data_IF_982345448178
#
_entry.id   IF_982345448178
#
_cell.length_a   1.000
_cell.length_b   1.000
_cell.length_c   1.000
_cell.angle_alpha   90.00
_cell.angle_beta   90.00
_cell.angle_gamma   90.00
#
_symmetry.space_group_name_H-M   'P 1'
#
loop_
_entity.id
_entity.type
_entity.pdbx_description
1 polymer ?
#
# COMPACT_ATOMS: atom_id res chain seq x y z
N UNK A 1 39.73 -2.47 19.06
CA UNK A 1 38.53 -2.19 18.57
C UNK A 1 37.67 -3.50 17.56
N UNK A 2 36.54 -3.78 18.17
CA UNK A 2 36.13 -5.07 17.76
C UNK A 2 34.98 -4.83 16.91
N UNK A 3 35.73 -5.53 15.70
CA UNK A 3 35.02 -5.73 13.86
C UNK A 3 33.30 -5.98 14.35
N UNK A 4 32.53 -5.16 14.30
CA UNK A 4 30.98 -5.45 13.91
C UNK A 4 30.79 -6.55 12.48
N UNK A 5 30.52 -7.57 13.03
CA UNK A 5 30.12 -8.32 11.81
C UNK A 5 29.20 -7.82 11.20
N UNK A 6 28.98 -8.46 9.74
CA UNK A 6 28.06 -7.94 8.91
C UNK A 6 26.80 -8.93 9.23
N UNK A 7 25.40 -7.75 9.22
CA UNK A 7 24.22 -8.67 9.40
C UNK A 7 23.93 -9.50 8.31
N UNK A 8 23.72 -10.77 8.19
CA UNK A 8 23.34 -11.70 7.57
C UNK A 8 21.99 -11.83 7.18
N UNK A 9 21.44 -10.99 6.24
CA UNK A 9 19.98 -11.04 5.58
C UNK A 9 19.60 -12.19 5.14
N UNK A 10 18.70 -12.70 5.76
CA UNK A 10 17.77 -14.23 4.75
C UNK A 10 17.30 -13.60 4.48
N UNK A 11 17.18 -13.59 3.22
CA UNK A 11 15.82 -13.44 1.81
C UNK A 11 14.91 -14.99 2.35
N UNK A 12 14.18 -14.73 3.62
CA UNK A 12 13.14 -15.26 3.39
C UNK A 12 12.43 -15.54 2.84
N UNK A 13 12.33 -16.85 2.38
CA UNK A 13 11.61 -17.08 0.30
C UNK A 13 9.64 -16.54 0.74
N UNK A 14 9.44 -15.56 0.42
CA UNK A 14 8.09 -15.14 0.24
C UNK A 14 7.11 -15.88 0.19
N UNK A 15 7.08 -16.91 -0.32
CA UNK A 15 6.18 -17.43 -1.16
C UNK A 15 5.35 -19.14 -0.47
N UNK A 16 5.47 -18.95 1.06
CA UNK A 16 5.03 -19.93 1.87
C UNK A 16 3.44 -19.58 1.29
N UNK A 17 2.37 -21.05 1.22
CA UNK A 17 0.64 -20.52 0.73
C UNK A 17 0.02 -19.91 1.76
N UNK A 18 -0.02 -19.40 2.14
CA UNK A 18 -0.80 -18.85 3.65
C UNK A 18 -1.08 -17.30 3.28
N UNK A 19 -2.23 -16.93 3.35
CA UNK A 19 -2.95 -15.61 3.00
C UNK A 19 -2.33 -14.86 4.15
N UNK A 20 -1.58 -13.53 3.88
CA UNK A 20 -1.41 -12.42 4.62
C UNK A 20 -2.23 -11.46 5.07
N UNK A 21 -1.98 -10.81 6.30
CA UNK A 21 -2.96 -10.31 6.79
C UNK A 21 -2.85 -8.45 7.22
N UNK A 22 -3.31 -7.71 6.63
CA UNK A 22 -2.95 -6.48 6.71
C UNK A 22 -4.45 -5.55 7.34
N UNK A 23 -4.59 -4.69 7.72
CA UNK A 23 -5.12 -3.88 8.31
C UNK A 23 -5.29 -2.41 8.00
N UNK A 24 -5.84 -1.97 7.49
CA UNK A 24 -6.18 -0.29 6.72
C UNK A 24 -6.48 0.86 7.37
N UNK A 25 -6.24 1.47 7.24
CA UNK A 25 -6.79 2.58 8.41
C UNK A 25 -6.32 4.14 7.55
N UNK A 26 -7.48 5.36 7.37
CA UNK A 26 -7.55 6.44 7.07
C UNK A 26 -6.12 7.38 7.66
N UNK A 27 -6.04 8.25 7.06
CA UNK A 27 -4.51 9.48 7.80
C UNK A 27 -5.88 10.69 8.28
N UNK A 28 -6.32 10.24 8.66
CA UNK A 28 -7.34 11.64 9.07
C UNK A 28 -8.28 11.03 10.61
N UNK A 29 -8.96 12.39 11.63
CA UNK A 29 -9.63 12.00 12.42
C UNK A 29 -9.22 11.81 13.75
N UNK A 30 -9.31 10.67 14.27
CA UNK A 30 -8.32 10.81 15.37
C UNK A 30 -7.39 9.90 15.03
N UNK A 31 -6.87 9.15 14.01
CA UNK A 31 -5.46 8.76 13.16
C UNK A 31 -4.75 10.06 12.79
N UNK A 32 -5.15 10.75 12.86
CA UNK A 32 -4.11 12.30 12.43
C UNK A 32 -3.30 12.53 13.30
N UNK A 33 -3.64 11.96 14.95
CA UNK A 33 -3.00 12.21 15.94
C UNK A 33 -1.49 11.40 16.13
N UNK A 34 -0.60 11.31 15.89
CA UNK A 34 0.54 10.26 15.60
C UNK A 34 0.74 9.24 16.93
N UNK A 35 0.23 9.63 17.75
CA UNK A 35 0.34 9.00 19.63
C UNK A 35 -0.94 7.68 19.17
N UNK A 36 -1.56 8.25 18.39
CA UNK A 36 -3.29 7.75 18.39
C UNK A 36 -2.20 6.17 16.81
N UNK A 37 -1.91 6.55 16.41
CA UNK A 37 -1.60 6.10 14.92
C UNK A 37 -0.41 5.19 15.63
N UNK A 38 0.64 5.55 16.21
CA UNK A 38 1.85 4.26 17.23
C UNK A 38 0.47 3.83 17.45
N UNK A 39 -0.29 4.11 18.62
CA UNK A 39 -0.79 2.99 19.70
C UNK A 39 -1.50 1.92 18.74
N UNK A 40 -2.48 2.52 17.58
CA UNK A 40 -3.26 1.32 16.33
C UNK A 40 -1.83 0.19 15.80
N UNK A 41 -0.85 0.96 15.58
CA UNK A 41 0.43 -0.11 15.05
C UNK A 41 1.05 -1.22 16.04
N UNK A 42 1.39 -0.97 17.19
CA UNK A 42 1.50 -1.50 18.39
C UNK A 42 0.99 -2.42 18.42
N UNK A 43 -0.89 -2.23 18.83
CA UNK A 43 -1.87 -3.39 19.04
C UNK A 43 -2.17 -4.21 17.45
N UNK A 44 -2.10 -3.71 16.52
CA UNK A 44 -1.69 -4.47 15.08
C UNK A 44 -0.54 -5.11 15.00
N UNK A 45 0.74 -5.03 15.68
CA UNK A 45 1.70 -6.27 15.85
C UNK A 45 1.80 -7.16 16.74
N UNK A 46 0.68 -6.48 18.01
CA UNK A 46 0.74 -7.52 19.21
C UNK A 46 -0.04 -8.53 18.79
N UNK A 47 -1.47 -7.90 17.82
CA UNK A 47 -2.33 -8.97 18.04
C UNK A 47 -2.12 -9.95 16.61
N UNK A 48 -1.00 -9.59 15.83
CA UNK A 48 -0.51 -10.34 15.23
C UNK A 48 -0.44 -10.24 13.59
N UNK A 49 -1.36 -9.06 13.29
CA UNK A 49 -1.42 -8.36 12.03
C UNK A 49 0.25 -8.58 11.11
N UNK A 50 -0.05 -8.45 10.02
CA UNK A 50 1.46 -9.40 9.15
C UNK A 50 1.44 -7.11 8.86
N UNK A 51 0.93 -6.62 8.26
CA UNK A 51 1.05 -5.42 8.04
C UNK A 51 -0.44 -4.33 8.42
N UNK A 52 0.38 -2.75 8.47
CA UNK A 52 -0.59 -1.84 8.45
C UNK A 52 -0.54 -0.71 7.44
N UNK A 53 -1.31 -0.56 6.34
CA UNK A 53 -1.44 0.33 5.85
C UNK A 53 -2.54 1.99 6.15
N UNK A 54 -2.02 2.66 5.75
CA UNK A 54 -2.44 3.84 5.64
C UNK A 54 -2.90 4.37 4.35
N UNK A 55 -3.88 5.37 4.47
CA UNK A 55 -4.42 6.13 3.45
C UNK A 55 -3.47 7.05 2.89
N UNK A 56 -3.48 7.93 2.24
CA UNK A 56 -2.86 9.51 2.04
C UNK A 56 -3.92 10.32 0.90
N UNK A 57 -4.81 10.97 1.93
CA UNK A 57 -5.63 11.94 2.08
C UNK A 57 -4.86 13.14 2.52
N UNK A 58 -4.91 14.54 1.42
CA UNK A 58 -4.44 15.23 2.20
C UNK A 58 -5.44 16.74 2.17
N UNK A 59 -6.85 16.21 2.03
CA UNK A 59 -7.98 17.13 2.19
C UNK A 59 -9.26 16.26 2.08
N UNK A 60 -10.08 16.42 2.85
CA UNK A 60 -11.17 16.09 3.15
C UNK A 60 -12.23 16.26 2.26
N UNK A 61 -13.72 15.98 1.64
CA UNK A 61 -14.74 16.01 1.21
C UNK A 61 -15.04 17.72 1.96
N UNK A 62 -15.82 18.41 1.40
CA UNK A 62 -16.03 20.25 1.40
C UNK A 62 -16.55 20.57 2.90
N UNK A 63 -17.55 19.24 3.58
CA UNK A 63 -18.55 19.77 4.04
C UNK A 63 -18.07 18.54 5.66
N UNK A 64 -16.87 18.20 4.96
CA UNK A 64 -16.62 17.67 6.19
C UNK A 64 -15.08 17.93 6.58
N UNK A 65 -14.84 18.37 7.77
CA UNK A 65 -13.66 19.20 8.16
C UNK A 65 -13.17 18.19 9.24
N UNK A 66 -12.61 17.11 8.67
CA UNK A 66 -11.61 16.09 9.08
C UNK A 66 -10.45 16.98 9.50
N UNK A 67 -9.49 16.41 10.38
CA UNK A 67 -8.50 17.06 10.87
C UNK A 67 -7.21 16.03 10.00
N UNK A 68 -6.58 16.07 9.63
CA UNK A 68 -5.85 14.73 8.39
C UNK A 68 -4.00 15.47 8.68
N UNK A 69 -3.92 14.03 8.60
CA UNK A 69 -1.91 14.23 9.00
C UNK A 69 -1.34 13.57 7.83
N UNK A 70 -0.26 13.88 7.51
CA UNK A 70 0.73 13.51 6.31
C UNK A 70 1.42 12.10 6.95
N UNK A 71 0.86 11.00 6.09
CA UNK A 71 0.83 9.65 5.89
C UNK A 71 2.14 8.99 6.56
N UNK A 72 3.47 9.63 5.62
CA UNK A 72 4.34 8.87 5.69
C UNK A 72 5.11 9.89 7.31
N UNK A 73 4.69 10.55 7.85
CA UNK A 73 4.86 11.10 9.54
C UNK A 73 4.42 9.82 10.38
N UNK A 74 3.05 9.40 10.17
CA UNK A 74 2.31 8.73 10.48
C UNK A 74 2.99 7.47 10.41
N UNK A 75 3.05 7.16 9.69
CA UNK A 75 3.86 5.88 9.47
C UNK A 75 5.99 5.73 10.19
N UNK A 76 6.16 7.34 10.41
CA UNK A 76 7.56 7.10 10.91
C UNK A 76 7.22 6.70 12.51
N UNK A 77 5.93 7.05 13.11
CA UNK A 77 5.30 7.33 14.16
C UNK A 77 5.04 5.67 14.70
N UNK A 78 4.65 5.16 14.06
CA UNK A 78 4.38 3.89 14.05
C UNK A 78 5.67 3.01 13.76
N UNK A 79 7.07 2.95 12.82
CA UNK A 79 7.96 2.40 12.66
C UNK A 79 9.12 2.98 14.11
N UNK A 80 8.39 3.66 15.04
CA UNK A 80 9.63 3.70 16.10
C UNK A 80 8.85 3.01 17.61
N UNK A 81 7.58 2.10 17.59
CA UNK A 81 7.14 1.36 18.31
C UNK A 81 6.92 -0.06 17.62
N UNK A 82 7.77 -0.27 16.89
CA UNK A 82 6.81 -1.60 16.06
C UNK A 82 8.39 -2.13 15.67
N UNK A 83 8.27 -3.95 15.51
CA UNK A 83 9.60 -4.41 14.91
C UNK A 83 9.37 -5.23 13.99
N UNK A 84 8.36 -5.70 13.97
CA UNK A 84 7.78 -6.58 13.02
C UNK A 84 6.96 -6.60 11.88
N UNK A 85 5.55 -5.82 12.26
CA UNK A 85 4.68 -5.58 11.37
C UNK A 85 5.32 -4.46 9.95
N UNK A 86 4.81 -4.90 8.97
CA UNK A 86 5.21 -3.89 7.75
C UNK A 86 4.54 -2.90 7.78
N UNK A 87 4.15 -2.11 7.53
CA UNK A 87 4.46 -0.84 7.37
C UNK A 87 4.17 -0.23 5.45
N UNK A 88 2.97 0.30 5.42
CA UNK A 88 2.83 1.00 3.83
C UNK A 88 1.60 2.30 3.60
N UNK A 89 1.55 2.55 2.27
CA UNK A 89 0.23 3.10 2.05
C UNK A 89 -0.50 2.38 1.31
N UNK A 90 -1.88 2.75 1.88
CA UNK A 90 -2.96 2.32 0.53
C UNK A 90 -4.00 3.14 0.07
N UNK A 91 -3.46 4.01 -0.85
CA UNK A 91 -2.33 3.82 -1.72
C UNK A 91 -1.59 5.35 -1.19
N UNK A 92 -0.52 5.95 -1.90
CA UNK A 92 0.14 7.21 -2.34
C UNK A 92 -0.40 7.22 -3.51
N UNK A 93 -1.43 8.68 -3.56
CA UNK A 93 -0.95 9.03 -5.24
C UNK A 93 0.55 9.65 -5.75
N UNK A 94 0.79 9.00 -6.45
CA UNK A 94 2.40 9.46 -6.84
C UNK A 94 2.03 10.67 -7.54
N UNK A 95 1.35 10.88 -8.79
CA UNK A 95 0.96 11.97 -9.61
C UNK A 95 0.73 13.38 -8.81
N UNK A 96 0.56 13.32 -7.73
CA UNK A 96 0.41 14.19 -6.40
C UNK A 96 1.75 14.74 -5.77
N UNK A 97 3.32 13.96 -5.86
CA UNK A 97 4.25 13.87 -5.19
C UNK A 97 5.45 14.26 -6.21
N UNK A 98 6.40 15.27 -5.76
CA UNK A 98 7.52 15.59 -6.40
C UNK A 98 8.22 13.87 -6.48
N UNK A 99 8.79 12.72 -7.16
CA UNK A 99 9.61 11.92 -7.35
C UNK A 99 10.40 11.36 -6.54
N UNK A 100 11.38 12.72 -6.73
CA UNK A 100 12.65 12.73 -5.85
C UNK A 100 12.38 12.94 -4.32
N UNK A 101 11.60 13.42 -3.60
CA UNK A 101 10.46 13.62 -2.52
C UNK A 101 10.49 12.47 -1.64
N UNK A 102 9.18 11.88 -2.26
CA UNK A 102 8.74 10.26 -2.50
C UNK A 102 9.52 9.27 -2.07
N UNK A 103 10.76 9.37 -3.19
CA UNK A 103 11.77 8.20 -2.84
C UNK A 103 12.86 8.00 -1.61
N UNK A 104 13.15 9.44 -1.30
CA UNK A 104 13.56 9.95 0.08
C UNK A 104 12.93 9.48 1.24
N UNK A 105 11.96 9.64 1.25
CA UNK A 105 10.77 9.36 2.06
C UNK A 105 10.61 8.14 3.03
N UNK A 106 10.43 7.24 1.46
CA UNK A 106 10.63 5.38 1.44
C UNK A 106 11.65 5.19 1.58
N UNK A 107 12.89 5.86 1.04
CA UNK A 107 14.06 5.17 1.40
C UNK A 107 14.27 4.97 3.00
N UNK A 108 14.28 6.55 3.62
CA UNK A 108 14.51 6.82 4.99
C UNK A 108 13.67 5.73 5.75
N UNK A 109 12.48 5.51 5.36
CA UNK A 109 11.42 4.72 6.47
C UNK A 109 11.94 2.82 6.24
N UNK A 110 11.92 2.82 5.00
CA UNK A 110 12.87 1.15 4.41
C UNK A 110 14.32 0.75 5.31
N UNK A 111 15.03 1.95 5.48
CA UNK A 111 16.28 1.86 6.17
C UNK A 111 15.92 1.60 8.24
N UNK A 112 15.16 2.72 8.28
CA UNK A 112 14.44 2.88 9.51
C UNK A 112 14.05 1.49 10.07
N UNK A 113 13.01 1.33 9.29
CA UNK A 113 12.38 -0.38 9.40
C UNK A 113 13.17 -1.31 9.23
N UNK A 114 14.33 -1.75 8.51
CA UNK A 114 15.02 -2.74 8.36
C UNK A 114 14.92 -3.32 7.23
N UNK A 115 13.95 -2.74 6.26
CA UNK A 115 13.34 -3.48 5.52
C UNK A 115 11.63 -3.84 5.36
N UNK A 116 10.62 -2.82 6.23
CA UNK A 116 9.58 -3.33 6.53
C UNK A 116 8.81 -2.75 5.96
N UNK A 117 9.14 -1.51 4.86
CA UNK A 117 7.93 -0.92 4.57
C UNK A 117 7.74 -1.47 2.47
N UNK A 118 6.56 -1.38 2.22
CA UNK A 118 5.45 -1.27 1.34
C UNK A 118 5.01 -0.02 0.75
N UNK A 119 5.22 0.54 -0.27
CA UNK A 119 4.57 1.45 -1.39
C UNK A 119 3.34 0.83 -1.81
N UNK A 120 2.44 1.09 -1.26
CA UNK A 120 0.97 1.02 -2.15
C UNK A 120 0.84 2.43 -3.18
N UNK A 121 0.83 2.80 -4.49
CA UNK A 121 1.00 3.45 -5.32
C UNK A 121 -0.46 3.91 -6.04
N UNK A 122 -0.91 4.83 -6.74
CA UNK A 122 -2.22 5.05 -7.80
C UNK A 122 -2.51 6.66 -7.73
N UNK A 123 -3.41 6.88 -8.42
CA UNK A 123 -3.58 8.06 -8.50
C UNK A 123 -4.41 9.06 -7.33
N UNK A 124 -4.74 8.30 -6.49
CA UNK A 124 -5.76 8.73 -5.41
C UNK A 124 -7.00 8.61 -5.64
N UNK A 125 -7.86 8.95 -4.71
CA UNK A 125 -9.61 9.18 -4.83
C UNK A 125 -9.15 10.83 -5.06
N UNK A 126 -10.77 11.34 -5.13
CA UNK A 126 -11.40 12.53 -6.12
C UNK A 126 -10.27 13.23 -6.67
N UNK A 127 -10.09 12.97 -7.74
CA UNK A 127 -8.86 13.86 -8.47
C UNK A 127 -9.75 15.73 -8.10
N UNK A 128 -10.85 15.72 -8.55
CA UNK A 128 -11.26 17.30 -8.26
C UNK A 128 -10.70 17.87 -6.97
N UNK A 129 -10.67 16.87 -5.60
CA UNK A 129 -10.80 18.03 -4.48
C UNK A 129 -9.17 17.67 -3.98
N UNK A 130 -8.47 16.67 -4.03
CA UNK A 130 -7.06 16.82 -4.10
C UNK A 130 -6.16 17.20 -5.11
N UNK A 131 -6.15 17.43 -5.83
CA UNK A 131 -5.29 17.77 -7.52
C UNK A 131 -6.25 19.17 -7.43
N UNK A 132 -7.26 19.68 -8.04
CA UNK A 132 -7.89 21.00 -8.82
C UNK A 132 -8.06 21.89 -7.38
N UNK A 133 -8.44 21.59 -6.06
CA UNK A 133 -8.33 22.44 -5.56
C UNK A 133 -6.69 23.30 -4.82
N UNK A 134 -5.78 22.65 -5.01
CA UNK A 134 -4.39 23.15 -5.35
C UNK A 134 -3.94 23.57 -6.94
N UNK A 135 -4.54 23.59 -7.76
CA UNK A 135 -4.66 23.96 -8.93
C UNK A 135 -3.66 23.07 -9.73
N UNK A 136 -3.70 21.84 -9.52
CA UNK A 136 -2.62 20.92 -10.05
C UNK A 136 -3.82 20.85 -11.41
N UNK A 137 -3.53 19.84 -12.55
CA UNK A 137 -4.29 19.19 -13.65
C UNK A 137 -5.15 18.37 -12.98
N UNK A 138 -6.78 18.37 -13.30
CA UNK A 138 -7.25 16.99 -13.13
C UNK A 138 -7.59 16.34 -14.31
N UNK A 139 -7.02 16.34 -15.30
CA UNK A 139 -6.57 15.42 -16.27
C UNK A 139 -6.19 14.49 -16.31
N UNK A 140 -7.39 13.01 -16.17
CA UNK A 140 -6.93 11.74 -15.76
C UNK A 140 -6.08 11.09 -16.53
N UNK A 141 -5.65 11.19 -18.05
CA UNK A 141 -4.46 11.04 -18.71
C UNK A 141 -2.89 11.89 -18.16
N UNK A 142 -2.94 12.85 -17.94
CA UNK A 142 -1.69 13.29 -17.02
C UNK A 142 -1.12 12.62 -16.06
N UNK A 143 -2.40 12.69 -15.06
CA UNK A 143 -2.02 11.84 -13.74
C UNK A 143 -1.79 10.76 -14.29
N UNK A 144 -2.25 10.19 -14.88
CA UNK A 144 -1.96 8.43 -15.47
C UNK A 144 -0.18 8.10 -15.79
N UNK A 145 -0.10 9.30 -17.04
CA UNK A 145 1.38 9.61 -17.18
C UNK A 145 2.70 9.56 -16.28
N UNK A 146 2.13 10.88 -15.68
CA UNK A 146 2.91 10.74 -14.23
C UNK A 146 2.74 10.22 -13.27
N UNK A 147 1.96 8.90 -12.98
CA UNK A 147 2.34 7.87 -12.02
C UNK A 147 2.91 7.08 -13.04
N UNK A 148 3.27 6.48 -14.32
CA UNK A 148 3.93 5.85 -14.63
C UNK A 148 5.31 6.57 -14.62
N UNK A 149 5.22 7.30 -15.27
CA UNK A 149 7.00 8.02 -15.23
C UNK A 149 7.48 8.46 -13.59
N UNK A 150 6.22 8.78 -12.58
CA UNK A 150 7.15 8.59 -11.00
C UNK A 150 7.93 7.01 -10.50
N UNK A 151 6.37 6.71 -10.84
CA UNK A 151 7.10 5.16 -10.58
C UNK A 151 8.35 4.64 -10.88
N UNK A 152 8.47 4.94 -12.49
CA UNK A 152 9.77 4.30 -13.05
C UNK A 152 11.05 5.29 -12.71
N UNK A 153 10.60 6.30 -12.33
CA UNK A 153 11.86 7.32 -11.54
C UNK A 153 12.40 6.74 -10.29
N UNK A 154 11.29 6.55 -9.59
CA UNK A 154 11.61 6.31 -8.31
C UNK A 154 12.14 4.65 -8.45
N UNK A 155 11.89 4.04 -8.96
CA UNK A 155 12.62 2.36 -9.20
C UNK A 155 14.39 3.04 -9.58
N UNK A 156 14.23 3.57 -10.46
CA UNK A 156 15.97 4.10 -11.44
C UNK A 156 16.39 4.96 -10.12
N UNK A 157 15.94 5.82 -9.61
CA UNK A 157 16.66 6.34 -7.90
C UNK A 157 16.99 5.22 -6.95
N UNK A 158 16.38 4.22 -6.69
CA UNK A 158 16.64 3.30 -5.77
C UNK A 158 17.52 2.34 -6.16
N UNK A 159 18.17 2.43 -7.62
CA UNK A 159 19.38 1.52 -7.98
C UNK A 159 20.73 2.59 -7.06
N UNK A 160 20.56 3.33 -7.17
CA UNK A 160 21.54 3.84 -6.44
C UNK A 160 22.79 4.36 -7.54
N UNK A 161 22.53 4.17 -8.76
CA UNK A 161 23.83 4.63 -9.62
C UNK A 161 23.14 5.59 -10.57
N UNK A 162 23.94 6.11 -11.53
CA UNK A 162 23.54 7.20 -12.04
C UNK A 162 22.72 7.58 -13.35
N UNK A 163 21.24 8.77 -12.56
CA UNK A 163 20.23 8.49 -13.05
C UNK A 163 19.91 9.90 -14.33
N UNK A 164 19.78 9.51 -15.35
CA UNK A 164 19.54 10.51 -16.50
C UNK A 164 17.85 10.01 -17.42
N UNK A 165 16.66 10.73 -16.94
CA UNK A 165 15.59 10.22 -17.43
C UNK A 165 14.76 11.88 -18.14
N UNK A 166 13.75 11.07 -19.04
CA UNK A 166 13.47 12.57 -20.08
C UNK A 166 11.87 11.80 -20.13
N UNK A 167 11.53 12.07 -19.59
CA UNK A 167 10.23 12.04 -19.82
C UNK A 167 8.65 12.84 -20.54
N UNK A 168 7.85 12.86 -20.84
CA UNK A 168 6.57 13.77 -21.11
C UNK A 168 6.49 14.82 -19.54
N UNK A 169 6.54 14.31 -18.19
CA UNK A 169 6.01 14.95 -17.28
C UNK A 169 6.98 15.21 -16.16
N UNK A 170 8.34 14.51 -16.27
CA UNK A 170 9.29 14.21 -15.23
C UNK A 170 10.20 13.97 -16.10
N UNK A 171 11.81 15.36 -15.79
CA UNK A 171 12.95 15.32 -15.80
C UNK A 171 14.21 14.72 -14.49
N UNK A 172 14.71 14.07 -15.27
CA UNK A 172 16.27 13.72 -14.01
C UNK A 172 17.46 13.95 -14.82
N UNK A 173 18.15 14.60 -14.57
CA UNK A 173 19.49 14.90 -15.28
C UNK A 173 20.87 14.47 -13.94
N UNK A 174 21.26 13.45 -14.79
CA UNK A 174 22.81 13.11 -13.54
C UNK A 174 22.92 13.02 -12.89
N UNK A 175 21.75 12.45 -12.10
CA UNK A 175 21.87 12.33 -10.40
C UNK A 175 22.07 11.12 -9.65
N UNK A 176 22.75 10.77 -9.08
CA UNK A 176 23.03 9.71 -7.97
C UNK A 176 22.55 10.17 -6.50
N UNK A 177 21.34 9.05 -6.41
CA UNK A 177 20.58 8.61 -5.15
C UNK A 177 21.35 7.88 -4.25
N UNK A 178 21.70 8.58 -3.31
CA UNK A 178 21.92 7.70 -1.73
C UNK A 178 21.36 8.26 -0.74
N UNK A 179 21.06 7.10 0.08
CA UNK A 179 21.43 5.91 0.30
C UNK A 179 20.26 5.63 -0.14
N UNK A 180 20.39 3.79 -0.57
CA UNK A 180 19.51 3.48 -1.30
C UNK A 180 18.61 2.81 -0.17
N UNK A 181 17.25 2.42 -0.62
CA UNK A 181 16.87 1.30 0.36
C UNK A 181 17.16 0.14 1.15
N UNK A 182 16.52 -0.42 1.84
CA UNK A 182 17.72 -2.00 2.26
C UNK A 182 16.88 -2.65 1.57
N UNK A 183 15.90 -3.19 0.85
CA UNK A 183 15.04 -4.19 0.61
C UNK A 183 15.47 -4.18 -1.16
N UNK A 184 15.90 -5.22 -1.62
CA UNK A 184 15.78 -5.25 -3.07
C UNK A 184 15.06 -6.44 -3.82
N UNK A 185 15.21 -6.18 -4.64
CA UNK A 185 15.86 -5.33 -5.84
C UNK A 185 15.08 -3.78 -5.32
N UNK A 186 13.93 -3.87 -5.00
CA UNK A 186 13.86 -2.31 -4.35
C UNK A 186 12.59 -2.88 -3.20
N UNK A 187 11.86 -1.14 -2.53
CA UNK A 187 10.53 -1.42 -1.92
C UNK A 187 9.44 -2.18 -2.50
N UNK A 188 8.53 -3.02 -2.37
CA UNK A 188 7.63 -3.43 -2.65
C UNK A 188 6.53 -1.92 -3.48
N UNK A 189 6.22 -2.51 -4.63
CA UNK A 189 5.28 -1.22 -4.76
C UNK A 189 3.79 -2.41 -5.36
N UNK A 190 3.06 -1.82 -4.94
CA UNK A 190 1.73 -2.34 -5.27
C UNK A 190 0.79 -0.93 -5.44
N UNK A 191 0.56 -1.56 -6.98
CA UNK A 191 0.07 -0.35 -7.80
C UNK A 191 -2.50 -0.94 -7.39
N UNK A 192 -2.76 0.37 -7.12
CA UNK A 192 -4.00 0.36 -6.95
C UNK A 192 -4.80 0.97 -8.19
N UNK A 193 -6.18 0.81 -7.84
CA UNK A 193 -7.10 1.23 -9.25
C UNK A 193 -8.70 0.58 -8.98
N UNK A 194 -9.26 1.25 -9.61
CA UNK A 194 -10.82 0.36 -9.54
C UNK A 194 -10.87 -0.93 -10.06
N UNK A 195 -11.33 -2.34 -10.24
CA UNK A 195 -11.95 -3.15 -11.52
C UNK A 195 -13.41 -2.61 -11.51
N UNK A 196 -13.56 -2.64 -12.70
CA UNK A 196 -13.05 -3.48 -13.88
C UNK A 196 -12.17 -2.70 -14.24
N UNK A 197 -11.58 -1.93 -14.45
CA UNK A 197 -10.89 -0.89 -15.18
C UNK A 197 -9.90 -1.71 -15.72
N UNK A 198 -9.49 -1.81 -16.61
CA UNK A 198 -8.27 -2.35 -17.60
C UNK A 198 -6.96 -1.84 -17.01
N UNK A 199 -7.16 -0.58 -17.07
CA UNK A 199 -5.76 0.27 -17.26
C UNK A 199 -4.87 -0.10 -16.26
N UNK A 200 -5.36 0.66 -14.83
CA UNK A 200 -4.86 0.30 -13.58
C UNK A 200 -4.28 -0.97 -13.40
N UNK A 201 -5.40 -2.26 -13.79
CA UNK A 201 -4.71 -3.68 -13.56
C UNK A 201 -3.40 -3.52 -14.51
N UNK A 202 -3.52 -3.48 -15.52
CA UNK A 202 -2.05 -3.16 -16.85
C UNK A 202 -1.03 -3.03 -15.92
N UNK A 203 -0.94 -1.65 -15.53
CA UNK A 203 -0.21 -1.31 -14.73
C UNK A 203 0.39 -1.98 -13.45
N UNK A 204 -0.57 -2.54 -12.73
CA UNK A 204 -0.14 -3.15 -11.69
C UNK A 204 0.46 -4.40 -11.79
N UNK A 205 0.18 -4.96 -13.05
CA UNK A 205 1.05 -6.47 -13.56
C UNK A 205 2.23 -6.05 -13.64
N UNK A 206 2.80 -4.61 -13.77
CA UNK A 206 4.16 -4.90 -14.30
C UNK A 206 4.91 -4.55 -13.33
N UNK A 207 4.22 -4.40 -11.87
CA UNK A 207 5.27 -4.31 -10.70
C UNK A 207 5.09 -5.72 -9.03
N UNK A 208 4.81 -4.85 -8.25
CA UNK A 208 5.23 -6.39 -7.55
C UNK A 208 3.81 -6.59 -7.07
N UNK A 209 2.76 -6.03 -6.88
CA UNK A 209 1.36 -6.11 -6.42
C UNK A 209 0.68 -5.58 -6.98
N UNK A 210 -0.89 -6.19 -6.63
CA UNK A 210 -2.49 -4.88 -7.31
C UNK A 210 -3.11 -5.17 -5.91
N UNK A 211 -3.53 -3.81 -5.64
CA UNK A 211 -4.31 -3.62 -4.96
C UNK A 211 -5.67 -3.03 -4.98
N UNK A 212 -6.40 -3.79 -5.61
CA UNK A 212 -7.86 -3.14 -6.52
C UNK A 212 -8.74 -2.90 -5.52
N UNK A 213 -9.55 -1.71 -6.12
CA UNK A 213 -11.08 -1.59 -5.51
C UNK A 213 -11.66 -2.18 -6.42
N UNK A 214 -12.38 -3.22 -5.75
CA UNK A 214 -13.48 -3.94 -5.88
C UNK A 214 -14.92 -3.74 -6.16
N UNK A 215 -16.19 -4.31 -6.80
CA UNK A 215 -17.40 -3.77 -6.18
C UNK A 215 -17.99 -3.67 -4.83
N UNK A 216 -18.43 -2.85 -4.35
CA UNK A 216 -18.71 -3.12 -2.68
C UNK A 216 -18.17 -3.49 -1.73
N UNK A 217 -16.67 -2.49 -1.62
CA UNK A 217 -15.51 -2.25 -1.10
C UNK A 217 -16.09 -1.39 -0.04
N UNK A 218 -17.29 -0.15 -0.10
CA UNK A 218 -17.39 0.71 0.88
C UNK A 218 -18.28 0.48 1.81
N UNK A 219 -19.00 -0.72 1.30
CA UNK A 219 -20.64 -1.25 1.97
C UNK A 219 -20.17 -2.28 3.03
N UNK A 220 -18.91 -2.88 3.24
CA UNK A 220 -18.27 -3.53 4.29
C UNK A 220 -18.48 -5.49 4.12
N UNK A 221 -18.78 -5.51 2.80
CA UNK A 221 -19.24 -6.40 2.75
C UNK A 221 -18.36 -7.78 2.03
N UNK A 222 -18.59 -9.02 2.39
CA UNK A 222 -17.48 -10.00 1.73
C UNK A 222 -16.91 -9.60 0.08
N UNK A 223 -16.11 -9.92 -0.59
CA UNK A 223 -16.28 -9.48 -2.24
C UNK A 223 -16.75 -10.77 -2.88
N UNK A 224 -17.17 -10.33 -3.80
CA UNK A 224 -17.83 -11.52 -4.74
C UNK A 224 -16.97 -12.46 -5.43
N UNK A 225 -16.59 -13.68 -5.13
CA UNK A 225 -15.71 -14.26 -5.75
C UNK A 225 -15.74 -14.59 -6.89
N UNK A 226 -16.56 -14.27 -7.80
CA UNK A 226 -16.22 -14.42 -9.35
C UNK A 226 -15.63 -13.26 -9.78
N UNK A 227 -16.02 -11.97 -9.06
CA UNK A 227 -15.42 -10.75 -9.29
C UNK A 227 -13.65 -10.41 -9.38
N UNK A 228 -13.63 -11.81 -8.14
CA UNK A 228 -12.01 -11.43 -7.94
C UNK A 228 -11.70 -12.53 -8.90
N UNK A 229 -12.51 -13.84 -9.29
CA UNK A 229 -11.43 -14.96 -10.20
C UNK A 229 -11.41 -14.49 -11.86
N UNK A 230 -12.04 -13.45 -12.07
CA UNK A 230 -11.93 -12.73 -13.21
C UNK A 230 -10.64 -11.68 -13.08
N UNK A 231 -10.60 -10.97 -11.85
CA UNK A 231 -9.70 -10.16 -11.68
C UNK A 231 -7.78 -10.77 -11.52
N UNK A 232 -7.79 -11.67 -10.66
CA UNK A 232 -7.13 -12.47 -10.92
C UNK A 232 -6.65 -13.12 -12.25
N UNK A 233 -7.52 -13.75 -12.98
CA UNK A 233 -7.14 -14.28 -14.21
C UNK A 233 -6.38 -13.24 -15.65
N UNK A 234 -7.19 -12.00 -15.20
CA UNK A 234 -6.78 -10.86 -15.92
C UNK A 234 -5.40 -10.49 -15.69
N UNK A 235 -4.99 -10.12 -14.36
CA UNK A 235 -3.72 -9.66 -13.60
C UNK A 235 -2.52 -10.81 -13.78
N UNK A 236 -2.63 -12.10 -14.25
CA UNK A 236 -1.99 -13.32 -14.42
C UNK A 236 -1.96 -13.29 -16.31
N UNK A 237 -2.76 -13.18 -16.57
CA UNK A 237 -2.56 -12.86 -18.37
C UNK A 237 -1.64 -11.98 -18.92
N UNK A 238 -2.10 -10.50 -18.15
CA UNK A 238 -1.18 -9.17 -18.25
C UNK A 238 0.28 -9.85 -17.95
N UNK A 239 0.64 -10.53 -16.61
CA UNK A 239 1.63 -10.83 -16.10
C UNK A 239 2.75 -11.51 -16.88
N UNK A 240 1.90 -12.56 -17.56
CA UNK A 240 2.69 -13.29 -18.82
C UNK A 240 2.33 -12.73 -19.75
N UNK A 241 2.20 -11.68 -20.23
CA UNK A 241 2.14 -11.00 -21.47
C UNK A 241 3.51 -10.07 -21.46
N UNK A 242 3.96 -9.63 -20.00
CA UNK A 242 5.06 -8.91 -19.49
C UNK A 242 6.26 -10.05 -19.21
N UNK A 243 6.37 -11.12 -19.36
CA UNK A 243 7.89 -11.91 -19.03
C UNK A 243 7.68 -12.22 -17.46
N UNK A 244 6.91 -11.91 -16.96
CA UNK A 244 6.97 -11.93 -15.06
C UNK A 244 5.88 -13.08 -14.38
N UNK A 245 5.62 -14.16 -15.30
CA UNK A 245 4.79 -14.97 -14.58
C UNK A 245 4.96 -15.92 -13.48
N UNK A 246 6.44 -15.61 -14.02
CA UNK A 246 7.31 -16.72 -12.80
C UNK A 246 7.61 -15.66 -11.25
N UNK A 247 7.81 -14.50 -11.55
CA UNK A 247 8.16 -13.18 -10.53
C UNK A 247 6.95 -13.42 -9.54
N UNK A 248 7.48 -12.86 -7.53
CA UNK A 248 6.58 -13.34 -7.07
C UNK A 248 5.26 -11.74 -7.32
N UNK A 249 4.58 -12.15 -7.05
CA UNK A 249 3.45 -10.98 -6.91
C UNK A 249 2.32 -10.62 -6.32
N UNK A 250 2.26 -9.61 -5.19
CA UNK A 250 1.12 -10.12 -4.47
C UNK A 250 -0.35 -9.12 -4.66
N UNK A 251 -1.63 -10.30 -4.89
CA UNK A 251 -2.85 -9.83 -4.94
C UNK A 251 -3.28 -9.11 -3.43
N UNK A 252 -4.07 -8.67 -2.96
CA UNK A 252 -4.15 -7.36 -2.06
C UNK A 252 -5.86 -7.42 -2.15
N UNK A 253 -6.68 -8.15 -1.56
CA UNK A 253 -8.20 -8.34 -1.52
C UNK A 253 -8.27 -7.44 0.22
N UNK A 254 -9.37 -5.95 -0.34
CA UNK A 254 -9.99 -5.94 0.91
C UNK A 254 -11.42 -5.94 0.94
N UNK A 255 -11.51 -6.07 2.80
CA UNK A 255 -12.88 -5.98 3.11
C UNK A 255 -13.02 -5.58 4.61
N UNK A 256 -14.08 -6.20 4.68
CA UNK A 256 -14.52 -6.15 6.35
C UNK A 256 -14.82 -7.88 6.80
N UNK A 257 -14.26 -7.99 7.53
CA UNK A 257 -13.94 -10.07 7.86
C UNK A 257 -15.45 -9.89 9.18
N UNK A 258 -16.06 -10.78 9.17
CA UNK A 258 -16.81 -11.25 10.65
C UNK A 258 -15.59 -11.96 11.53
N UNK A 259 -16.22 -11.42 12.66
CA UNK A 259 -15.43 -11.67 14.00
C UNK A 259 -14.95 -12.79 14.12
N UNK A 260 -14.10 -13.53 14.18
CA UNK A 260 -13.60 -15.08 14.93
C UNK A 260 -13.41 -15.47 14.08
N UNK A 261 -12.70 -16.65 14.37
CA UNK A 261 -11.81 -17.55 13.72
C UNK A 261 -12.36 -18.73 12.81
N UNK A 262 -13.89 -18.86 12.80
CA UNK A 262 -14.53 -19.92 12.04
C UNK A 262 -14.90 -18.46 10.93
N UNK A 263 -15.40 -17.82 11.14
CA UNK A 263 -15.07 -16.69 9.96
C UNK A 263 -14.10 -16.29 9.03
N UNK A 264 -12.86 -16.10 9.71
CA UNK A 264 -11.63 -16.16 8.52
C UNK A 264 -11.54 -17.30 7.46
N UNK A 265 -11.76 -18.80 8.22
CA UNK A 265 -11.79 -19.70 7.08
C UNK A 265 -12.97 -19.64 6.13
N UNK A 266 -14.03 -19.10 6.30
CA UNK A 266 -14.97 -18.85 5.26
C UNK A 266 -14.72 -18.12 4.52
N UNK A 267 -14.07 -17.08 4.99
CA UNK A 267 -13.60 -15.72 4.07
C UNK A 267 -11.83 -15.97 3.36
N UNK A 268 -11.23 -16.33 3.97
CA UNK A 268 -9.88 -16.87 3.58
C UNK A 268 -9.13 -17.46 2.71
N UNK A 269 -9.87 -18.99 3.22
CA UNK A 269 -9.40 -19.95 2.07
C UNK A 269 -10.13 -19.98 0.75
N UNK A 270 -11.36 -19.62 0.93
CA UNK A 270 -11.77 -19.27 -0.88
C UNK A 270 -11.18 -18.90 -1.41
N UNK A 271 -10.62 -17.08 -0.75
CA UNK A 271 -9.70 -16.66 -1.66
C UNK A 271 -8.47 -16.81 -1.76
N UNK A 272 -7.76 -17.39 -0.99
CA UNK A 272 -6.56 -17.96 -1.35
C UNK A 272 -6.49 -19.49 -2.54
N UNK A 273 -7.52 -19.93 -2.55
CA UNK A 273 -7.86 -20.89 -3.47
C UNK A 273 -7.97 -20.18 -5.05
N UNK A 274 -8.47 -19.05 -4.95
CA UNK A 274 -8.14 -18.39 -6.16
C UNK A 274 -6.78 -17.20 -6.22
N UNK A 275 -5.82 -17.17 -5.69
CA UNK A 275 -4.47 -17.30 -5.26
C UNK A 275 -4.53 -15.93 -4.86
N UNK A 276 -5.24 -15.47 -3.78
CA UNK A 276 -5.10 -14.01 -3.50
C UNK A 276 -3.96 -14.29 -2.45
N UNK A 277 -3.36 -13.37 -2.23
CA UNK A 277 -1.95 -13.25 -1.26
C UNK A 277 -1.94 -12.43 -0.16
N UNK A 278 -3.50 -11.45 -0.14
CA UNK A 278 -3.33 -10.63 0.96
C UNK A 278 -4.84 -10.21 1.08
N UNK A 279 -5.39 -10.35 2.59
CA UNK A 279 -6.65 -9.93 3.13
C UNK A 279 -6.16 -8.64 3.70
N UNK A 280 -6.75 -7.84 3.34
CA UNK A 280 -6.83 -5.90 3.69
C UNK A 280 -7.92 -5.57 4.35
N UNK A 281 -7.77 -5.68 5.69
CA UNK A 281 -9.07 -5.11 6.62
C UNK A 281 -9.29 -3.81 6.71
N UNK A 282 -10.35 -3.62 5.80
CA UNK A 282 -10.99 -2.39 5.82
C UNK A 282 -11.79 -1.81 6.97
N UNK A 283 -12.00 -0.50 7.48
CA UNK A 283 -13.37 0.05 8.14
C UNK A 283 -14.30 0.32 6.77
N UNK A 284 -15.75 -0.68 7.54
CA UNK A 284 -16.91 0.35 6.27
C UNK A 284 -16.92 1.70 6.22
N UNK A 285 -17.19 2.36 5.56
CA UNK A 285 -17.79 3.76 5.22
C UNK A 285 -18.96 4.18 6.29
N UNK A 286 -18.93 5.11 7.47
CA UNK A 286 -19.76 4.97 8.15
C UNK A 286 -19.62 6.23 9.20
N UNK A 287 -20.55 6.17 9.88
CA UNK A 287 -20.06 7.66 11.02
C UNK A 287 -18.98 7.03 11.83
N UNK A 288 -18.53 6.21 11.98
CA UNK A 288 -17.16 5.87 12.93
C UNK A 288 -16.06 5.75 12.10
N UNK A 289 -16.37 6.01 10.30
CA UNK A 289 -15.00 6.33 9.91
C UNK A 289 -14.36 7.49 10.61
N UNK A 290 -12.75 7.40 10.71
CA UNK A 290 -11.82 8.71 11.36
C UNK A 290 -11.63 8.23 12.56
N UNK A 291 -12.70 7.37 13.11
CA UNK A 291 -12.27 7.07 15.42
C UNK A 291 -11.53 6.33 15.06
N UNK A 292 -10.93 5.68 16.23
CA UNK A 292 -9.79 5.02 16.43
C UNK A 292 -10.52 3.76 16.98
N UNK A 293 -11.60 3.78 18.21
CA UNK A 293 -11.63 2.58 18.79
C UNK A 293 -12.51 1.58 18.14
N UNK A 294 -13.44 1.78 17.25
CA UNK A 294 -14.35 0.62 16.50
C UNK A 294 -12.98 -0.10 15.79
N UNK A 295 -11.74 0.46 14.84
CA UNK A 295 -10.66 -0.37 14.96
C UNK A 295 -10.24 -1.08 15.86
N UNK A 296 -9.56 -0.54 16.63
CA UNK A 296 -8.84 -1.03 17.84
C UNK A 296 -9.33 -2.24 18.26
N UNK A 297 -10.93 -2.14 18.32
CA UNK A 297 -11.51 -3.31 18.60
C UNK A 297 -11.74 -4.65 17.73
N UNK A 298 -11.53 -3.97 16.64
CA UNK A 298 -11.07 -5.28 15.61
C UNK A 298 -10.04 -5.53 15.66
N UNK A 299 -9.26 -5.09 15.74
CA UNK A 299 -7.25 -5.31 15.48
C UNK A 299 -6.85 -6.57 17.17
N UNK A 300 -7.80 -6.01 18.29
CA UNK A 300 -7.33 -7.05 19.03
C UNK A 300 -8.04 -8.39 18.95
N UNK A 301 -9.25 -8.46 18.01
CA UNK A 301 -9.78 -9.99 18.04
C UNK A 301 -8.25 -10.93 16.63
N UNK A 302 -7.55 -9.98 16.44
CA UNK A 302 -6.14 -10.51 15.51
C UNK A 302 -7.05 -11.02 14.17
N UNK A 303 -5.79 -11.34 13.13
CA UNK A 303 -6.44 -11.03 11.86
C UNK A 303 -7.25 -12.93 11.22
N UNK A 304 -8.01 -12.76 10.38
CA UNK A 304 -9.19 -13.89 10.01
C UNK A 304 -8.31 -14.94 9.54
N UNK A 305 -7.02 -15.93 10.59
CA UNK A 305 -6.66 -16.70 9.95
C UNK A 305 -7.15 -17.83 9.97
N UNK A 306 -6.91 -18.99 8.57
CA UNK A 306 -7.08 -20.02 8.08
C UNK A 306 -6.30 -21.59 9.14
#
# INVERSE_FOLDING_TARGET
MPCLAPFGFVCAGWHDAAVRYSVDVPNFGEFAAPEVFAEVARRAEGAGWDALLVWDHVVGEKDLRWEIADPWILLTAAALVTSRIRLGTAITPVARRRPSKLAREVTTLDRLTGGRMILGAGLGAPVGGEYGSFGDTTDTKVLAERLDEGLHVLDLLWSGEPVTYRGNQITVDDVVFRPVPVQRPRVPVWVGGVWPNKAPMRRAARWDGAIPVTAGWDSGGPPDLTEVAELVTFLRGCRAENGLADRPFDIVIGGTSPPGPAAGRDLAGPLADLGITWWDERMPWGDDLGRAEPILRRIEQGPPRI
#
